data_IF_448554746031
#
_entry.id   IF_448554746031
#
_cell.length_a   1.000
_cell.length_b   1.000
_cell.length_c   1.000
_cell.angle_alpha   90.00
_cell.angle_beta   90.00
_cell.angle_gamma   90.00
#
_symmetry.space_group_name_H-M   'P 1'
#
loop_
_entity.id
_entity.type
_entity.pdbx_description
1 polymer ?
#
# COMPACT_ATOMS: atom_id res chain seq x y z
N UNK A 1 -6.80 8.35 -21.18
CA UNK A 1 -5.52 7.93 -20.25
C UNK A 1 -5.10 9.10 -19.10
N UNK A 2 -5.07 9.18 -18.31
CA UNK A 2 -4.79 10.44 -17.45
C UNK A 2 -3.23 10.66 -17.97
N UNK A 3 -2.96 11.99 -17.83
CA UNK A 3 -1.55 12.32 -18.28
C UNK A 3 -0.58 12.07 -16.98
N UNK A 4 0.24 10.93 -17.52
CA UNK A 4 1.51 10.96 -16.19
C UNK A 4 2.43 11.58 -15.99
N UNK A 5 2.91 12.10 -15.00
CA UNK A 5 3.94 13.83 -14.84
C UNK A 5 5.04 13.36 -15.60
N UNK A 6 5.37 13.98 -15.74
CA UNK A 6 6.81 13.41 -16.97
C UNK A 6 6.92 12.34 -17.68
N UNK A 7 5.90 12.80 -18.20
CA UNK A 7 5.82 11.15 -19.12
C UNK A 7 6.16 9.81 -18.61
N UNK A 8 6.14 9.49 -17.24
CA UNK A 8 6.33 8.58 -16.38
C UNK A 8 7.70 8.20 -16.44
N UNK A 9 8.56 9.10 -16.30
CA UNK A 9 10.39 9.03 -16.41
C UNK A 9 10.72 8.65 -14.64
N UNK A 10 9.52 9.58 -14.12
CA UNK A 10 10.04 9.26 -12.16
C UNK A 10 8.96 8.96 -11.82
N UNK A 11 8.02 7.83 -12.34
CA UNK A 11 7.30 6.99 -11.66
C UNK A 11 7.49 5.80 -10.61
N UNK A 12 9.04 5.48 -10.47
CA UNK A 12 9.39 5.21 -9.91
C UNK A 12 9.65 5.56 -8.03
N UNK A 13 9.12 7.08 -7.75
CA UNK A 13 9.58 7.48 -6.97
C UNK A 13 8.62 8.20 -6.33
N UNK A 14 7.09 7.84 -7.37
CA UNK A 14 5.51 8.99 -7.05
C UNK A 14 4.94 8.09 -5.54
N UNK A 15 3.96 8.58 -5.06
CA UNK A 15 3.62 7.96 -3.97
C UNK A 15 2.18 8.53 -3.93
N UNK A 16 1.41 7.93 -3.79
CA UNK A 16 0.05 8.79 -3.28
C UNK A 16 -0.38 8.89 -1.90
N UNK A 17 -1.39 10.21 -1.94
CA UNK A 17 -1.79 10.37 -0.87
C UNK A 17 -2.87 9.59 -0.55
N UNK A 18 -2.66 9.44 1.39
CA UNK A 18 -2.41 10.75 2.31
C UNK A 18 -0.63 10.53 2.50
N UNK A 19 0.00 11.63 2.42
CA UNK A 19 1.13 11.58 3.34
C UNK A 19 1.25 12.30 3.77
N UNK A 20 1.96 12.08 4.94
CA UNK A 20 1.83 12.49 6.67
C UNK A 20 3.33 12.85 6.90
N UNK A 21 4.36 11.94 6.62
CA UNK A 21 5.58 11.99 6.55
C UNK A 21 6.50 12.46 5.52
N UNK A 22 7.02 13.56 5.18
CA UNK A 22 7.90 13.57 3.60
C UNK A 22 9.17 12.66 3.69
N UNK A 23 9.57 12.18 2.77
CA UNK A 23 10.83 11.40 2.62
C UNK A 23 11.76 11.85 1.29
N UNK A 24 12.96 12.18 1.54
CA UNK A 24 13.38 12.44 0.38
C UNK A 24 13.22 11.70 -1.13
N UNK A 25 13.28 10.47 -0.61
CA UNK A 25 13.63 9.55 -2.05
C UNK A 25 11.94 9.67 -2.61
N UNK A 26 11.13 10.22 -2.05
CA UNK A 26 9.49 10.19 -3.06
C UNK A 26 9.05 11.65 -3.09
N UNK A 27 8.32 11.23 -3.96
CA UNK A 27 6.98 12.42 -4.45
C UNK A 27 6.11 12.15 -4.27
N UNK A 28 4.96 12.85 -3.78
CA UNK A 28 3.30 12.72 -4.23
C UNK A 28 2.74 13.22 -5.31
N UNK A 29 2.40 12.32 -5.85
CA UNK A 29 1.83 12.38 -7.53
C UNK A 29 1.11 13.58 -7.64
N UNK A 30 0.33 14.17 -6.98
CA UNK A 30 0.07 15.92 -6.79
C UNK A 30 1.07 16.28 -6.69
N UNK A 31 2.26 16.40 -6.03
CA UNK A 31 3.34 17.47 -6.15
C UNK A 31 3.91 16.99 -7.67
N UNK A 32 4.61 16.20 -8.18
CA UNK A 32 5.29 15.69 -9.41
C UNK A 32 3.96 16.22 -10.60
N UNK A 33 2.60 16.31 -10.55
CA UNK A 33 1.83 16.71 -11.25
C UNK A 33 1.61 18.24 -11.85
N UNK A 34 1.88 19.06 -10.19
CA UNK A 34 1.79 20.24 -10.61
C UNK A 34 2.84 20.60 -10.93
N UNK A 35 4.34 20.13 -10.67
CA UNK A 35 5.68 20.27 -11.34
C UNK A 35 5.51 19.91 -12.85
N UNK A 36 4.47 18.82 -13.19
CA UNK A 36 4.76 19.17 -14.55
C UNK A 36 3.69 19.94 -15.10
N UNK A 37 2.79 20.35 -15.10
CA UNK A 37 2.24 21.84 -15.25
C UNK A 37 2.99 22.73 -15.50
N UNK A 38 3.61 23.15 -14.33
CA UNK A 38 4.70 24.18 -14.30
C UNK A 38 5.46 23.80 -15.76
N UNK A 39 6.27 22.86 -15.74
CA UNK A 39 7.32 22.71 -16.71
C UNK A 39 6.72 22.65 -18.21
N UNK A 40 5.48 22.10 -18.83
CA UNK A 40 5.21 22.17 -20.05
C UNK A 40 4.32 23.86 -20.31
N UNK A 41 4.04 24.30 -19.14
CA UNK A 41 2.70 25.42 -19.64
C UNK A 41 3.93 26.55 -19.19
N UNK A 42 4.95 26.50 -18.15
CA UNK A 42 4.98 27.93 -17.79
C UNK A 42 7.00 28.07 -18.43
N UNK A 43 7.51 27.05 -18.28
CA UNK A 43 9.08 27.03 -18.86
C UNK A 43 9.35 26.61 -19.94
N UNK A 44 8.54 25.56 -20.91
CA UNK A 44 8.98 24.85 -21.87
C UNK A 44 7.26 24.71 -22.83
N UNK A 45 6.74 25.84 -23.23
CA UNK A 45 5.58 25.74 -23.82
C UNK A 45 6.12 25.70 -25.22
N UNK A 46 7.05 26.01 -25.82
CA UNK A 46 7.32 26.08 -27.14
C UNK A 46 8.50 24.52 -27.64
N UNK A 47 8.82 23.58 -26.99
CA UNK A 47 9.19 22.39 -26.48
C UNK A 47 8.23 21.12 -26.09
N UNK A 48 6.92 21.30 -25.02
CA UNK A 48 6.24 20.52 -24.94
C UNK A 48 4.80 21.74 -25.02
N UNK A 49 4.33 20.48 -26.09
CA UNK A 49 2.95 20.50 -26.57
C UNK A 49 1.58 20.41 -24.86
N UNK A 50 0.87 21.66 -24.82
CA UNK A 50 0.29 20.67 -23.47
C UNK A 50 -0.92 20.31 -23.62
N UNK A 51 -1.75 20.15 -25.31
CA UNK A 51 -2.60 19.42 -25.98
C UNK A 51 -2.38 18.27 -26.14
N UNK A 52 -0.97 17.74 -26.42
CA UNK A 52 0.16 16.91 -26.65
C UNK A 52 0.06 16.18 -25.39
N UNK A 53 0.55 16.36 -24.01
CA UNK A 53 0.12 16.02 -22.74
C UNK A 53 -1.43 16.03 -22.77
N UNK A 54 -1.96 16.99 -22.56
CA UNK A 54 -3.55 16.38 -21.96
C UNK A 54 -3.97 15.02 -22.81
N UNK A 55 -3.79 14.89 -24.15
CA UNK A 55 -3.77 13.68 -24.99
C UNK A 55 -3.68 12.30 -25.22
N UNK A 56 -2.24 12.48 -24.07
CA UNK A 56 -1.32 11.65 -24.03
C UNK A 56 -0.12 11.13 -24.95
N UNK A 57 -0.26 12.09 -25.95
CA UNK A 57 0.06 11.61 -27.50
C UNK A 57 1.65 12.38 -26.90
N UNK A 58 2.21 12.67 -25.77
CA UNK A 58 3.68 13.33 -25.58
C UNK A 58 3.76 11.81 -24.99
N UNK A 59 4.98 11.36 -25.13
CA UNK A 59 6.10 9.92 -24.61
C UNK A 59 7.06 10.57 -24.29
N UNK A 60 7.39 9.34 -23.17
CA UNK A 60 8.92 9.31 -22.98
C UNK A 60 10.04 9.57 -23.65
N UNK A 61 9.79 8.99 -24.78
CA UNK A 61 11.40 9.44 -26.07
C UNK A 61 11.26 10.95 -26.23
N UNK A 62 10.05 11.12 -26.27
CA UNK A 62 9.85 12.94 -26.75
C UNK A 62 10.56 13.75 -25.67
N UNK A 63 9.95 13.27 -23.96
CA UNK A 63 10.91 13.88 -23.53
C UNK A 63 11.98 13.75 -22.86
N UNK A 64 12.61 12.44 -22.94
CA UNK A 64 13.82 12.35 -23.14
C UNK A 64 15.20 13.14 -24.38
N UNK A 65 14.42 12.93 -25.33
CA UNK A 65 15.22 14.26 -26.65
C UNK A 65 15.14 15.64 -26.50
N UNK A 66 14.39 16.06 -25.50
CA UNK A 66 14.50 17.69 -25.12
C UNK A 66 15.11 18.07 -23.36
N UNK A 67 15.54 16.85 -22.75
CA UNK A 67 15.60 16.66 -21.42
C UNK A 67 16.97 17.60 -21.06
N UNK A 68 17.82 18.11 -21.68
CA UNK A 68 19.01 18.69 -21.19
C UNK A 68 18.50 20.62 -21.11
N UNK A 69 17.46 20.44 -22.21
CA UNK A 69 17.11 22.21 -22.05
C UNK A 69 15.79 21.82 -20.97
N UNK A 70 14.90 21.32 -21.00
CA UNK A 70 14.25 21.21 -19.79
C UNK A 70 14.73 21.15 -18.76
N UNK A 71 15.67 20.63 -18.27
CA UNK A 71 16.65 20.49 -16.67
C UNK A 71 17.52 21.75 -17.04
N UNK A 72 18.54 22.56 -17.80
CA UNK A 72 18.62 23.79 -17.46
C UNK A 72 17.59 24.85 -17.93
N UNK A 73 16.34 24.77 -18.29
CA UNK A 73 15.39 25.72 -17.87
C UNK A 73 15.08 25.56 -16.27
N UNK A 74 14.46 24.47 -16.05
CA UNK A 74 14.05 24.68 -14.29
C UNK A 74 15.64 24.92 -13.83
N UNK A 75 16.50 24.75 -13.80
CA UNK A 75 18.03 24.97 -12.36
C UNK A 75 17.61 26.53 -12.78
N UNK A 76 17.80 27.17 -14.12
CA UNK A 76 17.82 28.58 -14.37
C UNK A 76 16.59 29.10 -13.94
N UNK A 77 15.19 29.09 -14.01
CA UNK A 77 14.35 29.38 -13.22
C UNK A 77 14.31 28.95 -11.75
N UNK A 78 14.58 28.16 -11.12
CA UNK A 78 14.63 28.10 -9.93
C UNK A 78 15.98 28.94 -8.91
N UNK A 79 17.09 29.09 -9.42
CA UNK A 79 17.99 30.07 -9.68
C UNK A 79 17.69 31.24 -9.26
N UNK A 80 16.61 32.01 -10.34
CA UNK A 80 16.26 33.14 -10.62
C UNK A 80 15.05 33.29 -9.25
N UNK A 81 14.39 32.13 -8.67
CA UNK A 81 12.92 32.47 -8.08
C UNK A 81 13.81 32.40 -6.66
N UNK A 82 15.16 31.71 -6.28
CA UNK A 82 15.63 31.78 -4.78
C UNK A 82 16.38 32.91 -4.86
N UNK A 83 16.69 34.27 -5.55
CA UNK A 83 16.66 35.31 -5.39
C UNK A 83 15.74 35.97 -5.52
N UNK A 84 14.09 35.92 -5.51
CA UNK A 84 12.88 36.76 -5.06
C UNK A 84 12.47 36.72 -4.22
N UNK A 85 12.10 37.05 -3.45
CA UNK A 85 10.95 36.47 -2.21
C UNK A 85 9.38 36.53 -3.61
N UNK A 86 9.62 37.10 -3.91
CA UNK A 86 8.22 37.70 -4.60
C UNK A 86 7.84 36.44 -6.03
N UNK A 87 9.27 36.16 -6.07
CA UNK A 87 8.84 35.36 -7.57
C UNK A 87 8.52 33.64 -7.00
N UNK A 88 9.15 33.62 -5.42
CA UNK A 88 8.91 32.55 -5.28
C UNK A 88 7.58 32.73 -4.44
N UNK A 89 7.14 33.43 -3.89
CA UNK A 89 5.13 33.61 -3.34
C UNK A 89 4.47 33.26 -4.67
N UNK A 90 4.71 33.87 -6.03
CA UNK A 90 4.06 33.62 -6.90
C UNK A 90 4.33 32.09 -7.38
N UNK A 91 5.47 31.82 -6.98
CA UNK A 91 5.30 30.09 -8.13
C UNK A 91 4.60 29.29 -7.43
N UNK A 92 4.91 29.26 -5.35
CA UNK A 92 3.96 28.89 -4.65
C UNK A 92 2.53 28.71 -5.03
N UNK A 93 1.83 29.97 -4.95
CA UNK A 93 0.75 30.00 -5.76
C UNK A 93 0.12 29.43 -7.03
N UNK A 94 0.79 29.42 -8.38
CA UNK A 94 0.73 28.21 -9.05
C UNK A 94 1.18 27.21 -9.33
N UNK A 95 2.06 26.77 -8.19
CA UNK A 95 1.83 25.21 -7.55
C UNK A 95 1.18 24.44 -7.09
N UNK A 96 0.49 25.01 -6.25
CA UNK A 96 -0.87 25.52 -5.21
C UNK A 96 -0.64 24.66 -3.92
N UNK A 97 0.59 24.60 -3.33
CA UNK A 97 1.25 24.81 -2.21
C UNK A 97 2.47 24.61 -1.87
N UNK A 98 3.22 24.84 -0.98
CA UNK A 98 4.47 24.97 -0.74
C UNK A 98 5.07 24.16 -0.27
N UNK A 99 4.48 22.17 -0.19
CA UNK A 99 4.62 21.61 -0.41
C UNK A 99 5.10 20.97 -1.62
N UNK A 100 4.67 21.35 -2.76
CA UNK A 100 4.74 20.99 -4.22
C UNK A 100 6.10 22.02 -4.93
N UNK A 101 6.35 23.00 -4.13
CA UNK A 101 7.50 24.02 -4.24
C UNK A 101 8.74 23.19 -3.80
N UNK A 102 8.63 22.71 -2.23
CA UNK A 102 9.70 22.17 -2.12
C UNK A 102 10.24 20.87 -2.34
N UNK A 103 8.98 19.73 -3.46
CA UNK A 103 9.37 18.90 -4.02
C UNK A 103 9.88 19.15 -5.53
N UNK A 104 10.05 20.29 -5.67
CA UNK A 104 10.68 20.20 -7.27
C UNK A 104 12.21 19.96 -7.14
N UNK A 105 13.39 20.35 -6.41
CA UNK A 105 14.57 20.02 -5.84
C UNK A 105 14.55 17.78 -6.15
N UNK A 106 14.06 17.54 -5.42
CA UNK A 106 13.54 16.09 -5.52
C UNK A 106 13.44 15.52 -7.08
N UNK A 107 11.98 16.18 -7.77
CA UNK A 107 11.84 15.97 -9.17
C UNK A 107 13.18 16.24 -9.90
N UNK A 108 13.61 17.94 -10.31
CA UNK A 108 14.68 17.56 -10.68
C UNK A 108 15.86 16.47 -10.86
N UNK A 109 15.79 16.62 -9.55
CA UNK A 109 17.04 15.39 -9.41
C UNK A 109 16.56 13.78 -9.90
N UNK A 110 15.32 13.20 -9.82
CA UNK A 110 15.30 12.32 -10.37
C UNK A 110 15.14 12.17 -11.55
N UNK A 111 14.84 13.17 -12.43
CA UNK A 111 15.14 13.35 -14.20
C UNK A 111 16.44 13.49 -14.15
N UNK A 112 17.38 14.19 -13.59
CA UNK A 112 18.52 13.84 -13.88
C UNK A 112 19.48 12.52 -13.47
N UNK A 113 18.61 11.75 -12.77
CA UNK A 113 19.33 10.51 -12.51
C UNK A 113 18.22 9.60 -12.88
N UNK A 114 17.34 9.57 -13.72
CA UNK A 114 16.25 9.05 -14.23
C UNK A 114 16.92 7.32 -14.64
N UNK A 115 17.59 7.45 -15.42
CA UNK A 115 18.39 6.34 -15.56
C UNK A 115 19.17 5.39 -14.84
N UNK A 116 19.45 5.75 -13.44
CA UNK A 116 19.78 4.83 -12.69
C UNK A 116 18.27 4.58 -12.08
N UNK A 117 17.15 5.82 -11.69
CA UNK A 117 15.47 4.96 -11.28
C UNK A 117 15.74 3.86 -11.95
N UNK A 118 15.54 3.44 -13.44
CA UNK A 118 15.82 1.93 -14.39
C UNK A 118 16.35 1.32 -13.39
N UNK A 119 17.94 1.34 -13.30
CA UNK A 119 18.49 0.03 -12.75
C UNK A 119 18.48 0.06 -10.86
N UNK A 120 18.05 1.09 -10.62
CA UNK A 120 17.79 1.06 -9.07
C UNK A 120 16.48 0.11 -9.04
N UNK A 121 15.46 0.08 -9.95
CA UNK A 121 14.43 -1.23 -9.99
C UNK A 121 14.83 -2.83 -10.84
N UNK A 122 15.95 -2.66 -11.15
CA UNK A 122 16.08 -3.81 -11.72
C UNK A 122 17.27 -4.54 -10.54
N UNK A 123 17.44 -3.44 -9.95
CA UNK A 123 18.38 -4.01 -8.84
C UNK A 123 17.46 -4.73 -7.51
N UNK A 124 15.99 -3.79 -7.53
CA UNK A 124 15.48 -4.44 -6.54
C UNK A 124 14.85 -5.65 -6.88
N UNK A 125 14.62 -5.86 -8.38
CA UNK A 125 14.02 -7.31 -8.68
C UNK A 125 15.07 -8.40 -8.77
N UNK A 126 16.16 -7.91 -8.79
CA UNK A 126 17.49 -8.93 -8.50
C UNK A 126 17.96 -9.17 -7.13
N UNK A 127 17.54 -8.43 -6.09
CA UNK A 127 17.67 -8.79 -4.75
C UNK A 127 16.73 -9.77 -4.57
N UNK A 128 15.97 -10.38 -5.29
CA UNK A 128 14.47 -11.28 -4.72
C UNK A 128 15.27 -12.72 -5.32
N UNK A 129 16.36 -12.46 -6.51
CA UNK A 129 16.94 -13.85 -6.70
C UNK A 129 18.64 -14.02 -6.11
N UNK A 130 18.87 -13.27 -5.38
CA UNK A 130 20.27 -13.37 -4.28
C UNK A 130 19.72 -13.94 -3.15
N UNK A 131 20.49 -15.32 -3.21
CA UNK A 131 20.22 -16.25 -2.11
C UNK A 131 21.40 -15.76 -0.83
N UNK A 132 22.71 -15.46 -1.43
CA UNK A 132 23.96 -15.64 -0.53
C UNK A 132 23.71 -14.27 -0.21
N UNK A 133 24.07 -14.04 1.57
CA UNK A 133 23.77 -12.96 2.67
C UNK A 133 24.84 -12.19 1.77
N UNK A 134 26.74 -12.77 1.31
CA UNK A 134 27.57 -11.31 1.24
C UNK A 134 27.22 -11.23 -0.36
N UNK A 135 26.98 -11.93 -1.13
CA UNK A 135 26.52 -11.05 -2.54
C UNK A 135 25.66 -9.96 -2.61
N UNK A 136 24.52 -9.96 -1.12
CA UNK A 136 23.37 -8.82 -0.89
C UNK A 136 24.03 -7.56 -0.51
N UNK A 137 25.14 -7.86 0.63
CA UNK A 137 25.60 -7.04 1.07
C UNK A 137 26.81 -6.50 0.63
N UNK A 138 27.91 -6.98 -0.86
CA UNK A 138 28.09 -6.14 -1.62
C UNK A 138 27.43 -5.74 -2.68
N UNK A 139 26.30 -6.20 -3.08
CA UNK A 139 25.28 -5.32 -3.37
C UNK A 139 25.04 -4.00 -3.02
N UNK A 140 24.67 -4.23 -1.86
CA UNK A 140 24.20 -2.96 -1.18
C UNK A 140 25.27 -1.51 -0.86
N UNK A 141 26.78 -2.08 -0.42
CA UNK A 141 27.61 -1.55 -0.33
C UNK A 141 28.27 -0.63 -1.69
N UNK A 142 27.86 -1.24 -2.92
CA UNK A 142 27.86 -0.40 -4.47
C UNK A 142 26.90 0.79 -4.44
N UNK A 143 25.98 1.02 -4.04
CA UNK A 143 25.07 2.17 -3.84
C UNK A 143 25.55 3.22 -3.15
N UNK A 144 24.97 4.64 -4.07
CA UNK A 144 25.87 6.05 -3.58
C UNK A 144 25.71 6.34 -1.99
N UNK A 145 26.09 5.48 -1.10
CA UNK A 145 25.68 5.39 0.69
C UNK A 145 26.55 7.04 0.82
N UNK A 146 27.08 7.74 0.25
CA UNK A 146 28.19 8.84 0.35
C UNK A 146 27.23 10.09 0.10
N UNK A 147 26.63 9.94 -0.95
CA UNK A 147 25.38 11.02 -1.53
C UNK A 147 24.07 10.51 -0.97
N UNK A 148 23.27 10.77 -0.17
CA UNK A 148 21.76 10.40 0.96
C UNK A 148 21.45 10.97 -0.27
N UNK A 149 21.00 12.24 -1.05
CA UNK A 149 19.91 12.38 -1.36
C UNK A 149 19.67 11.40 -2.75
N UNK A 150 20.75 11.17 -3.88
CA UNK A 150 21.06 10.03 -4.65
C UNK A 150 20.37 8.64 -3.83
N UNK A 151 21.20 8.20 -3.06
CA UNK A 151 20.53 7.22 -2.14
C UNK A 151 19.23 7.05 -2.20
N UNK A 152 18.64 7.95 -1.77
CA UNK A 152 17.29 8.01 -1.01
C UNK A 152 15.96 7.69 -2.01
N UNK A 153 16.27 8.16 -3.50
CA UNK A 153 15.77 8.33 -4.82
C UNK A 153 15.93 6.34 -5.14
N UNK A 154 17.45 5.81 -5.30
CA UNK A 154 17.77 4.93 -5.70
C UNK A 154 16.94 3.26 -4.94
N UNK A 155 16.95 3.57 -3.42
CA UNK A 155 16.25 2.58 -2.68
C UNK A 155 15.33 3.03 -2.64
N UNK A 156 14.49 4.30 -2.86
CA UNK A 156 13.05 4.09 -2.83
C UNK A 156 12.21 3.47 -4.21
N UNK A 157 12.80 3.62 -5.48
CA UNK A 157 12.97 3.07 -6.57
C UNK A 157 13.14 1.31 -6.60
N UNK A 158 14.39 1.24 -5.92
CA UNK A 158 14.49 -0.11 -5.48
C UNK A 158 13.20 -1.10 -4.83
N UNK A 159 13.04 -0.63 -3.53
CA UNK A 159 12.17 -0.97 -2.55
C UNK A 159 10.73 -1.13 -3.38
N UNK A 160 10.12 -0.89 -4.25
CA UNK A 160 8.90 -0.80 -4.64
C UNK A 160 9.08 -2.53 -5.58
N UNK A 161 10.04 -3.21 -5.60
CA UNK A 161 10.21 -4.25 -6.31
C UNK A 161 10.85 -4.90 -5.81
N UNK A 162 11.01 -4.84 -4.03
CA UNK A 162 12.16 -6.04 -3.49
C UNK A 162 10.33 -6.53 -2.49
N UNK A 163 10.85 -7.99 -2.69
CA UNK A 163 9.58 -8.79 -2.67
C UNK A 163 9.82 -9.09 -0.37
N UNK A 164 10.63 -9.18 -0.38
CA UNK A 164 11.15 -9.24 1.16
C UNK A 164 11.68 -8.00 2.04
N UNK A 165 11.36 -7.61 2.59
CA UNK A 165 12.31 -6.10 3.05
C UNK A 165 13.19 -6.81 4.44
N UNK A 166 12.71 -7.75 5.27
CA UNK A 166 13.40 -8.27 5.77
C UNK A 166 14.91 -8.83 5.94
N UNK A 167 14.87 -9.26 4.48
CA UNK A 167 16.55 -9.58 3.97
C UNK A 167 17.18 -8.66 4.03
N UNK A 168 17.08 -7.57 3.85
CA UNK A 168 17.30 -6.33 2.98
C UNK A 168 17.93 -5.84 4.92
N UNK A 169 17.48 -5.49 5.55
CA UNK A 169 16.98 -5.27 7.13
C UNK A 169 18.37 -6.06 7.80
N UNK A 170 18.44 -7.35 7.37
CA UNK A 170 19.14 -8.30 8.63
C UNK A 170 20.50 -8.28 7.54
N UNK A 171 20.58 -7.99 6.30
CA UNK A 171 21.99 -7.52 5.79
C UNK A 171 22.57 -6.51 6.20
N UNK A 172 21.75 -5.25 6.20
CA UNK A 172 22.11 -4.23 6.57
C UNK A 172 22.44 -4.33 8.36
N UNK A 173 21.97 -4.58 8.84
CA UNK A 173 22.17 -5.07 10.19
C UNK A 173 23.87 -5.51 10.43
N UNK A 174 23.79 -6.95 9.76
CA UNK A 174 25.22 -7.58 9.97
C UNK A 174 26.46 -6.48 9.02
N UNK A 175 25.91 -5.61 7.98
CA UNK A 175 26.90 -4.60 7.82
C UNK A 175 27.26 -3.66 8.58
N UNK A 176 25.97 -3.38 9.35
CA UNK A 176 26.76 -1.82 10.87
C UNK A 176 27.65 -2.80 11.50
N UNK A 177 27.12 -4.18 12.02
CA UNK A 177 27.87 -4.60 13.06
C UNK A 177 26.97 -4.83 14.29
N UNK A 178 25.72 -4.21 14.24
CA UNK A 178 25.18 -3.99 15.36
C UNK A 178 23.47 -3.66 14.90
N UNK A 179 22.52 -4.44 15.62
CA UNK A 179 20.86 -3.80 15.24
C UNK A 179 20.37 -2.30 15.98
N UNK A 180 21.79 -1.52 16.18
CA UNK A 180 20.83 -0.12 16.81
C UNK A 180 20.32 0.41 15.67
N UNK A 181 19.73 1.10 16.03
CA UNK A 181 19.59 2.90 14.77
C UNK A 181 20.62 3.70 15.00
N UNK A 182 21.69 3.35 15.75
CA UNK A 182 22.71 4.97 15.82
C UNK A 182 23.71 3.91 14.99
N UNK A 183 23.97 2.75 14.75
CA UNK A 183 25.08 1.90 13.72
C UNK A 183 24.20 1.90 12.05
N UNK A 184 23.22 1.63 12.21
CA UNK A 184 22.66 1.88 10.65
C UNK A 184 22.87 2.98 10.24
N UNK A 185 22.50 4.59 11.07
CA UNK A 185 22.88 5.62 10.59
C UNK A 185 24.62 5.56 10.25
N UNK A 186 24.99 5.60 11.08
CA UNK A 186 26.68 5.40 11.02
C UNK A 186 26.96 4.92 9.72
N UNK A 187 26.60 3.83 9.59
CA UNK A 187 26.72 2.95 8.20
C UNK A 187 26.16 3.74 6.52
N UNK A 188 25.38 4.67 6.83
CA UNK A 188 24.70 5.44 5.69
C UNK A 188 23.64 4.64 5.35
N UNK A 189 23.03 3.93 6.06
CA UNK A 189 21.57 2.99 5.61
C UNK A 189 20.15 3.92 6.04
N UNK A 190 20.54 5.09 6.84
CA UNK A 190 19.38 5.74 6.18
C UNK A 190 17.98 5.80 5.37
N UNK A 191 18.65 5.91 4.11
CA UNK A 191 17.95 5.97 3.03
C UNK A 191 17.12 4.52 2.79
N UNK A 192 17.58 3.60 3.07
CA UNK A 192 16.63 2.57 3.07
C UNK A 192 15.72 2.28 4.22
N UNK A 193 15.64 2.51 5.29
CA UNK A 193 15.17 2.66 6.40
C UNK A 193 13.95 3.58 6.00
N UNK A 194 13.93 5.06 5.90
CA UNK A 194 13.27 6.31 5.09
C UNK A 194 12.29 5.10 3.85
N UNK A 195 12.87 4.88 2.73
CA UNK A 195 12.48 3.81 2.33
C UNK A 195 11.03 3.28 2.35
N UNK A 196 11.47 2.21 3.30
CA UNK A 196 10.48 1.04 3.88
C UNK A 196 9.70 2.02 4.02
N UNK A 197 10.09 2.88 5.39
CA UNK A 197 8.59 3.67 6.22
C UNK A 197 8.07 4.62 4.57
N UNK A 198 8.18 5.25 3.64
CA UNK A 198 7.47 5.42 3.05
C UNK A 198 6.63 4.70 2.24
N UNK A 199 7.10 3.21 1.93
CA UNK A 199 6.34 2.60 1.13
C UNK A 199 5.45 2.08 2.29
N UNK A 200 5.72 1.83 3.59
CA UNK A 200 4.43 1.43 4.32
C UNK A 200 3.48 2.16 4.52
N UNK A 201 3.51 4.13 4.74
CA UNK A 201 2.94 4.61 4.43
C UNK A 201 2.26 4.72 3.26
N UNK A 202 2.55 4.73 2.34
CA UNK A 202 2.09 4.33 1.01
C UNK A 202 1.26 2.90 1.04
N UNK A 203 1.05 2.61 1.56
CA UNK A 203 0.04 1.42 1.59
C UNK A 203 -1.33 2.21 1.88
N UNK A 204 -1.15 2.93 2.92
CA UNK A 204 -2.36 3.78 3.55
C UNK A 204 -3.55 4.35 2.22
N UNK A 205 -3.29 4.17 1.27
CA UNK A 205 -4.16 5.00 0.55
C UNK A 205 -5.21 3.80 -0.52
N UNK A 206 -4.65 2.56 -0.34
CA UNK A 206 -4.97 1.33 -0.51
C UNK A 206 -6.31 1.27 0.59
N UNK A 207 -6.35 1.57 1.61
CA UNK A 207 -6.88 0.81 2.80
C UNK A 207 -8.18 1.65 3.35
N UNK A 208 -8.89 1.93 2.14
CA UNK A 208 -9.99 2.72 2.54
C UNK A 208 -10.99 1.73 1.18
N UNK A 209 -11.72 0.85 2.01
CA UNK A 209 -12.26 0.24 1.74
C UNK A 209 -14.02 0.70 1.75
N UNK A 210 -14.60 2.02 0.49
CA UNK A 210 -15.70 1.94 0.79
C UNK A 210 -16.38 1.23 -0.15
N UNK A 211 -17.72 0.85 0.57
CA UNK A 211 -18.76 0.28 -0.67
C UNK A 211 -18.76 -0.93 -0.75
N UNK A 212 -19.83 -1.37 -1.14
CA UNK A 212 -20.15 -2.79 -1.85
C UNK A 212 -18.94 -3.86 -2.33
N UNK A 213 -18.60 -2.57 -3.52
CA UNK A 213 -17.57 -2.89 -4.98
C UNK A 213 -16.10 -2.70 -4.20
N UNK A 214 -15.78 -2.67 -3.03
CA UNK A 214 -14.57 -2.28 -2.52
C UNK A 214 -13.45 -3.62 -3.28
N UNK A 215 -12.55 -3.20 -3.65
CA UNK A 215 -11.51 -3.98 -3.94
C UNK A 215 -10.70 -4.43 -2.70
N UNK A 216 -11.54 -5.69 -2.02
CA UNK A 216 -10.80 -6.40 -0.85
C UNK A 216 -9.66 -7.22 -1.19
N UNK A 217 -9.44 -7.67 -2.20
CA UNK A 217 -8.22 -8.49 -2.25
C UNK A 217 -7.07 -7.70 -2.64
N UNK A 218 -7.51 -6.36 -3.13
CA UNK A 218 -6.32 -5.08 -3.04
C UNK A 218 -6.13 -5.08 -1.33
N UNK A 219 -7.21 -4.52 -1.04
CA UNK A 219 -6.98 -3.97 0.94
C UNK A 219 -5.95 -5.33 0.92
N UNK A 220 -6.02 -6.61 1.22
CA UNK A 220 -5.51 -7.57 1.87
C UNK A 220 -4.16 -7.54 1.58
N UNK A 221 -3.56 -7.47 -0.14
CA UNK A 221 -2.62 -7.30 -0.18
C UNK A 221 -1.38 -6.41 0.04
N UNK A 222 -2.60 -4.93 0.44
CA UNK A 222 -1.79 -4.15 0.46
C UNK A 222 -1.46 -4.21 2.05
N UNK A 223 -2.33 -4.49 3.03
CA UNK A 223 -2.25 -4.95 4.32
C UNK A 223 -1.09 -5.46 4.59
N UNK A 224 -1.23 -6.81 3.88
CA UNK A 224 0.15 -7.27 4.19
C UNK A 224 1.70 -7.17 3.69
N UNK A 225 1.70 -6.51 2.88
CA UNK A 225 2.87 -5.54 2.27
C UNK A 225 2.94 -4.79 3.53
N UNK A 226 1.98 -3.85 3.83
CA UNK A 226 2.17 -2.65 4.94
C UNK A 226 3.03 -3.79 6.27
N UNK A 227 2.62 -4.99 7.03
CA UNK A 227 2.73 -5.70 7.56
C UNK A 227 4.38 -6.14 7.76
N UNK A 228 4.46 -6.82 6.13
CA UNK A 228 5.73 -6.87 6.01
C UNK A 228 7.23 -6.00 6.09
N UNK A 229 6.86 -4.83 5.88
CA UNK A 229 7.79 -3.46 6.01
C UNK A 229 7.76 -3.18 7.29
N UNK A 230 6.89 -3.03 8.32
CA UNK A 230 6.70 -2.55 9.25
C UNK A 230 7.61 -3.75 10.28
N UNK A 231 7.37 -4.66 9.88
CA UNK A 231 7.99 -6.06 10.39
C UNK A 231 9.18 -6.32 10.14
N UNK A 232 9.89 -5.79 8.71
CA UNK A 232 11.03 -5.75 8.58
C UNK A 232 12.29 -4.61 9.61
N UNK A 233 11.48 -3.92 10.07
CA UNK A 233 12.00 -2.95 11.01
C UNK A 233 11.86 -2.92 12.22
N UNK A 234 10.29 -3.23 12.84
CA UNK A 234 9.93 -3.55 14.37
C UNK A 234 10.83 -4.39 14.90
N UNK A 235 11.14 -5.69 13.89
CA UNK A 235 11.16 -6.98 15.10
C UNK A 235 12.95 -7.17 14.85
N UNK A 236 13.77 -6.23 13.83
CA UNK A 236 14.98 -6.25 13.75
C UNK A 236 15.98 -5.16 14.68
N UNK A 237 15.56 -3.98 14.59
CA UNK A 237 15.99 -2.64 14.55
C UNK A 237 15.72 -2.29 16.14
N UNK A 238 16.76 -1.79 17.10
CA UNK A 238 16.38 -1.22 18.58
C UNK A 238 16.49 -0.06 17.92
N UNK A 239 15.32 0.80 17.76
CA UNK A 239 14.81 2.59 17.57
C UNK A 239 15.22 3.00 18.60
N UNK A 240 15.71 3.91 18.94
CA UNK A 240 16.13 5.22 19.97
C UNK A 240 14.91 5.59 20.50
N UNK A 241 14.81 5.71 21.40
CA UNK A 241 13.00 6.08 21.87
C UNK A 241 13.31 8.16 21.45
N UNK A 242 11.85 7.94 20.86
CA UNK A 242 11.54 9.20 20.57
C UNK A 242 12.74 9.55 19.10
N UNK A 243 13.05 8.60 18.52
CA UNK A 243 13.66 9.06 17.44
C UNK A 243 12.43 9.26 16.27
N UNK A 244 12.84 10.13 14.94
CA UNK A 244 12.13 9.91 13.95
C UNK A 244 11.61 9.08 13.35
N UNK A 245 12.35 7.67 13.27
CA UNK A 245 11.75 6.65 12.80
C UNK A 245 10.55 5.82 13.94
N UNK A 246 11.20 5.77 14.95
CA UNK A 246 10.27 5.17 15.73
C UNK A 246 8.85 5.88 16.21
N UNK A 247 8.82 7.33 15.56
CA UNK A 247 7.84 8.31 15.34
C UNK A 247 6.68 7.97 14.43
N UNK A 248 7.49 7.89 13.25
CA UNK A 248 7.20 7.57 12.00
C UNK A 248 6.01 6.25 12.54
N UNK A 249 6.62 5.49 12.84
CA UNK A 249 6.62 4.11 12.21
C UNK A 249 5.09 3.66 13.83
N UNK A 250 5.11 4.14 14.77
CA UNK A 250 4.25 4.68 15.58
C UNK A 250 2.87 5.36 15.03
N UNK A 251 3.23 6.42 14.17
CA UNK A 251 1.84 7.17 12.95
C UNK A 251 1.46 6.52 12.46
N UNK A 252 2.33 5.55 11.17
CA UNK A 252 1.52 5.41 10.24
C UNK A 252 0.58 3.67 10.43
N UNK A 253 1.68 2.97 11.66
CA UNK A 253 0.84 1.96 12.50
C UNK A 253 -0.65 2.35 13.08
N UNK A 254 -0.80 3.74 13.68
CA UNK A 254 -2.29 4.07 14.19
C UNK A 254 -3.17 4.45 13.13
N UNK A 255 -2.56 4.98 11.78
CA UNK A 255 -2.92 5.38 10.68
C UNK A 255 -3.63 4.60 10.18
N UNK A 256 -3.19 3.53 9.50
CA UNK A 256 -3.44 1.96 8.90
C UNK A 256 -4.42 1.15 9.78
N UNK A 257 -4.41 1.42 11.16
CA UNK A 257 -5.32 0.87 12.04
C UNK A 257 -6.58 1.36 12.40
N UNK A 258 -6.93 2.72 12.44
CA UNK A 258 -7.62 3.47 12.14
C UNK A 258 -8.80 3.15 11.39
N UNK A 259 -7.71 3.25 9.98
CA UNK A 259 -8.65 2.92 8.66
C UNK A 259 -9.48 1.56 8.53
N UNK A 260 -8.59 0.40 9.12
CA UNK A 260 -9.16 -0.67 9.10
C UNK A 260 -10.34 -0.86 10.23
N UNK A 261 -9.98 -0.28 11.26
CA UNK A 261 -11.10 -0.15 12.62
C UNK A 261 -12.52 -0.10 12.24
N UNK A 262 -13.13 0.52 11.39
CA UNK A 262 -14.80 0.57 11.29
C UNK A 262 -15.16 -0.95 10.55
N UNK A 263 -14.10 -1.57 9.27
CA UNK A 263 -14.64 -2.44 8.47
C UNK A 263 -14.55 -3.76 9.71
N UNK A 264 -13.93 -3.84 10.50
CA UNK A 264 -13.94 -4.85 11.81
C UNK A 264 -15.33 -4.99 12.78
N UNK A 265 -15.82 -4.07 13.03
CA UNK A 265 -17.09 -3.76 13.38
C UNK A 265 -18.23 -3.99 12.90
N UNK A 266 -18.10 -3.83 12.17
CA UNK A 266 -19.35 -4.05 10.77
C UNK A 266 -19.34 -5.33 10.39
N UNK A 267 -18.36 -6.66 10.69
CA UNK A 267 -17.98 -7.98 9.36
C UNK A 267 -19.11 -8.38 10.65
N UNK A 268 -19.51 -8.48 11.85
CA UNK A 268 -20.50 -9.40 12.40
C UNK A 268 -22.34 -9.31 12.21
N UNK A 269 -22.14 -7.87 11.82
CA UNK A 269 -23.51 -6.97 11.39
C UNK A 269 -23.73 -7.48 10.09
N UNK A 270 -22.83 -7.84 9.03
CA UNK A 270 -22.82 -8.22 8.00
C UNK A 270 -23.24 -9.50 7.71
N UNK A 271 -22.75 -10.82 8.62
CA UNK A 271 -22.76 -12.06 8.87
C UNK A 271 -24.18 -12.22 8.87
N UNK A 272 -24.62 -11.56 10.27
CA UNK A 272 -26.02 -11.74 10.48
C UNK A 272 -26.88 -11.31 9.92
N UNK A 273 -26.80 -9.90 9.64
CA UNK A 273 -27.63 -9.46 7.79
C UNK A 273 -27.44 -10.36 6.29
N UNK A 274 -26.81 -10.94 6.67
CA UNK A 274 -26.75 -11.84 5.21
C UNK A 274 -27.18 -13.63 5.47
N UNK A 275 -26.82 -13.88 6.21
CA UNK A 275 -27.23 -15.37 6.72
C UNK A 275 -29.07 -15.31 7.93
N UNK A 276 -29.66 -14.23 7.94
CA UNK A 276 -30.68 -14.56 8.18
C UNK A 276 -32.09 -14.43 6.80
N UNK A 277 -32.82 -15.23 7.30
CA UNK A 277 -33.81 -15.80 6.60
C UNK A 277 -35.06 -14.03 6.74
N UNK A 278 -35.31 -13.38 5.72
CA UNK A 278 -36.24 -12.28 5.74
C UNK A 278 -37.29 -12.60 6.49
N UNK A 279 -37.86 -11.70 7.11
CA UNK A 279 -38.89 -12.13 8.71
C UNK A 279 -40.08 -11.35 7.57
N UNK A 280 -40.13 -10.48 6.38
CA UNK A 280 -41.59 -10.07 5.94
C UNK A 280 -41.42 -10.49 3.93
N UNK A 281 -42.25 -10.78 3.80
CA UNK A 281 -42.69 -11.42 1.87
C UNK A 281 -41.76 -12.71 1.72
N UNK A 282 -41.53 -13.08 0.64
CA UNK A 282 -40.89 -14.40 -0.32
C UNK A 282 -39.24 -14.03 0.44
N UNK A 283 -38.36 -15.06 1.39
CA UNK A 283 -37.24 -14.73 1.70
C UNK A 283 -36.67 -14.92 0.12
N UNK A 284 -35.56 -14.09 0.12
CA UNK A 284 -34.46 -13.40 -0.95
C UNK A 284 -33.56 -13.07 -0.52
N UNK A 285 -32.32 -13.30 -1.16
CA UNK A 285 -31.02 -13.48 -0.86
C UNK A 285 -30.52 -12.01 -1.98
N UNK A 286 -30.30 -11.27 -0.72
CA UNK A 286 -28.78 -10.32 -1.09
C UNK A 286 -27.62 -10.56 -1.21
N UNK A 287 -27.54 -10.61 -2.33
CA UNK A 287 -25.84 -11.26 -2.76
C UNK A 287 -24.73 -10.00 -2.44
N UNK A 288 -25.38 -8.30 -2.72
CA UNK A 288 -24.24 -7.44 -2.09
C UNK A 288 -23.97 -7.63 -0.53
N UNK A 289 -25.32 -7.97 0.41
CA UNK A 289 -25.20 -8.42 2.02
C UNK A 289 -23.99 -9.42 2.18
N UNK A 290 -24.48 -10.53 1.46
CA UNK A 290 -23.39 -12.01 0.59
C UNK A 290 -21.93 -11.29 0.50
N UNK A 291 -21.86 -10.71 -0.23
CA UNK A 291 -20.62 -10.73 -0.84
C UNK A 291 -19.67 -9.62 0.31
N UNK A 292 -20.49 -8.30 1.10
CA UNK A 292 -20.46 -7.99 2.18
C UNK A 292 -19.63 -8.85 3.03
N UNK A 293 -20.65 -9.73 3.47
CA UNK A 293 -20.40 -10.25 4.81
C UNK A 293 -18.49 -11.70 4.20
N UNK A 294 -18.59 -11.77 3.25
CA UNK A 294 -17.62 -13.43 2.74
C UNK A 294 -16.65 -12.13 3.09
N UNK A 295 -16.41 -11.05 1.96
CA UNK A 295 -15.36 -9.95 2.13
C UNK A 295 -14.70 -9.56 3.41
N UNK A 296 -15.80 -9.51 4.56
CA UNK A 296 -15.82 -8.74 5.80
C UNK A 296 -14.71 -9.99 6.85
N UNK A 297 -15.16 -11.72 6.95
CA UNK A 297 -14.22 -12.42 7.08
C UNK A 297 -13.24 -12.97 6.66
N UNK A 298 -13.15 -12.88 5.40
CA UNK A 298 -11.92 -13.00 4.25
C UNK A 298 -10.69 -11.85 4.95
N UNK A 299 -11.13 -10.62 5.06
CA UNK A 299 -10.41 -8.99 5.36
C UNK A 299 -9.80 -9.74 6.85
N UNK A 300 -10.87 -10.28 7.99
CA UNK A 300 -10.08 -10.49 9.24
C UNK A 300 -9.56 -11.37 9.50
N UNK A 301 -9.38 -12.78 8.00
CA UNK A 301 -8.38 -13.49 8.25
C UNK A 301 -6.96 -12.37 8.27
N UNK A 302 -6.94 -11.62 7.11
CA UNK A 302 -5.38 -11.26 6.60
C UNK A 302 -5.09 -10.54 7.75
N UNK A 303 -6.28 -9.32 8.40
CA UNK A 303 -6.07 -9.02 10.01
C UNK A 303 -5.25 -9.88 11.09
N UNK A 304 -5.62 -10.90 11.03
CA UNK A 304 -5.02 -12.21 12.44
C UNK A 304 -3.29 -12.26 11.65
N UNK A 305 -2.87 -12.08 10.77
CA UNK A 305 -1.85 -12.48 10.02
C UNK A 305 -1.13 -11.41 10.46
N UNK A 306 -1.79 -10.35 10.40
CA UNK A 306 -0.86 -8.88 10.50
C UNK A 306 -1.01 -8.69 11.63
N UNK A 307 -1.84 -8.93 12.66
CA UNK A 307 -1.76 -8.11 14.24
C UNK A 307 -0.72 -7.88 14.77
N UNK A 308 -0.01 -8.27 14.50
CA UNK A 308 1.39 -7.45 15.41
C UNK A 308 1.91 -6.35 14.99
N UNK A 309 1.85 -5.87 13.52
CA UNK A 309 1.80 -4.69 13.25
C UNK A 309 0.97 -3.56 13.41
N UNK A 310 -0.32 -4.15 13.85
CA UNK A 310 -1.28 -3.15 14.06
C UNK A 310 -2.18 -2.70 15.71
N UNK A 311 -2.73 -2.00 15.73
CA UNK A 311 -3.04 -1.40 17.29
C UNK A 311 -4.48 -1.89 17.43
N UNK A 312 -4.82 -3.05 16.84
CA UNK A 312 -6.05 -3.37 16.60
C UNK A 312 -6.72 -4.60 17.78
N UNK A 313 -5.53 -5.18 18.20
CA UNK A 313 -5.52 -6.65 19.09
C UNK A 313 -7.07 -7.01 19.90
N UNK A 314 -7.52 -6.08 20.74
CA UNK A 314 -8.43 -6.17 21.65
C UNK A 314 -9.90 -6.21 20.84
N UNK A 315 -9.52 -5.09 19.44
CA UNK A 315 -11.07 -5.21 18.95
C UNK A 315 -10.84 -6.81 18.05
N UNK A 316 -9.96 -6.71 17.46
CA UNK A 316 -9.86 -8.14 16.78
C UNK A 316 -10.11 -9.04 17.22
N UNK A 317 -9.89 -9.49 18.73
CA UNK A 317 -10.16 -10.45 19.11
C UNK A 317 -11.77 -10.75 19.71
N UNK A 318 -12.22 -9.34 19.55
CA UNK A 318 -13.97 -9.16 19.98
C UNK A 318 -14.50 -10.03 18.87
N UNK A 319 -13.82 -9.17 17.48
CA UNK A 319 -14.63 -9.75 16.23
C UNK A 319 -14.61 -10.96 16.00
N UNK A 320 -13.29 -11.39 15.56
CA UNK A 320 -12.48 -13.09 15.29
C UNK A 320 -13.45 -13.86 16.38
N UNK A 321 -13.91 -13.60 17.66
CA UNK A 321 -15.22 -14.55 18.72
C UNK A 321 -15.98 -14.33 18.29
N UNK A 322 -16.90 -13.09 17.90
CA UNK A 322 -17.78 -13.23 18.00
C UNK A 322 -18.63 -13.47 16.70
N UNK A 323 -17.86 -13.38 15.42
CA UNK A 323 -17.60 -14.06 13.83
C UNK A 323 -17.87 -15.37 14.08
N UNK A 324 -17.13 -16.00 15.09
CA UNK A 324 -17.01 -17.49 15.25
C UNK A 324 -18.59 -17.79 15.40
N UNK A 325 -18.73 -17.40 16.51
CA UNK A 325 -20.32 -18.11 17.51
C UNK A 325 -21.10 -17.50 16.47
N UNK A 326 -21.18 -16.45 15.46
CA UNK A 326 -22.45 -15.85 14.65
C UNK A 326 -22.71 -17.23 13.54
N UNK A 327 -21.39 -17.38 13.00
CA UNK A 327 -21.23 -18.27 11.87
C UNK A 327 -22.19 -19.64 12.45
N UNK A 328 -21.44 -20.26 13.59
CA UNK A 328 -22.09 -21.20 13.73
C UNK A 328 -23.29 -21.49 13.84
N UNK A 329 -24.18 -20.39 14.71
CA UNK A 329 -25.59 -20.38 15.66
C UNK A 329 -26.57 -20.55 13.41
N UNK A 330 -26.27 -19.55 12.64
CA UNK A 330 -26.81 -19.59 11.72
C UNK A 330 -26.48 -20.25 10.75
N UNK A 331 -25.26 -21.09 10.41
CA UNK A 331 -25.21 -22.62 9.75
C UNK A 331 -26.29 -23.62 10.61
N UNK A 332 -25.65 -24.01 11.74
CA UNK A 332 -26.92 -24.78 12.55
C UNK A 332 -28.28 -24.10 12.00
N UNK A 333 -28.61 -23.11 12.25
CA UNK A 333 -30.01 -22.48 11.47
C UNK A 333 -30.60 -22.89 10.24
N UNK A 334 -29.48 -22.68 9.15
CA UNK A 334 -30.21 -22.72 7.58
C UNK A 334 -29.48 -24.48 7.19
N UNK A 335 -29.34 -25.00 8.12
CA UNK A 335 -28.99 -26.64 8.06
C UNK A 335 -29.85 -27.55 8.28
N UNK A 336 -31.06 -26.67 9.43
CA UNK A 336 -32.08 -26.96 9.71
C UNK A 336 -33.59 -26.92 9.70
N UNK A 337 -33.44 -25.55 8.64
CA UNK A 337 -34.07 -25.25 7.31
C UNK A 337 -33.97 -26.01 6.18
N UNK A 338 -32.79 -26.34 5.67
CA UNK A 338 -32.74 -27.25 4.57
C UNK A 338 -33.07 -28.62 5.09
N UNK A 339 -33.12 -28.97 6.05
CA UNK A 339 -33.93 -30.33 6.52
C UNK A 339 -35.36 -30.34 6.47
N UNK A 340 -35.81 -29.04 6.53
CA UNK A 340 -37.81 -29.10 6.69
C UNK A 340 -37.89 -28.94 5.20
N UNK A 341 -36.84 -27.91 4.63
CA UNK A 341 -37.44 -27.71 2.94
C UNK A 341 -35.86 -28.09 2.09
N UNK A 342 -35.88 -29.30 1.32
CA UNK A 342 -34.63 -29.78 0.77
C UNK A 342 -34.34 -29.14 -0.46
N UNK A 343 -35.70 -28.63 -0.94
CA UNK A 343 -35.69 -27.88 -2.05
C UNK A 343 -35.41 -26.75 -2.33
N UNK A 344 -35.55 -25.79 -1.26
CA UNK A 344 -35.57 -24.05 -1.30
C UNK A 344 -34.17 -23.82 -1.72
N UNK A 345 -34.42 -23.40 -2.99
CA UNK A 345 -32.65 -22.86 -3.63
C UNK A 345 -32.19 -21.41 -2.84
N UNK A 346 -32.57 -20.88 -2.20
CA UNK A 346 -32.61 -19.82 -1.28
C UNK A 346 -31.58 -20.18 0.16
N UNK A 347 -32.25 -20.60 0.58
CA UNK A 347 -31.49 -21.60 1.99
C UNK A 347 -30.04 -22.25 1.47
N UNK A 348 -30.42 -22.82 0.45
CA UNK A 348 -29.59 -23.75 -0.37
C UNK A 348 -28.14 -22.50 -0.58
N UNK A 349 -28.18 -21.82 -1.65
CA UNK A 349 -27.23 -20.44 -1.26
C UNK A 349 -26.83 -19.84 -0.54
N UNK A 350 -27.54 -19.27 0.83
CA UNK A 350 -27.17 -18.84 1.75
C UNK A 350 -26.16 -20.18 2.70
N UNK A 351 -26.75 -21.17 2.38
CA UNK A 351 -25.78 -21.99 3.19
C UNK A 351 -24.37 -22.68 2.74
N UNK A 352 -24.58 -22.53 1.29
CA UNK A 352 -22.74 -22.54 0.50
C UNK A 352 -22.32 -20.91 0.44
N UNK A 353 -22.84 -19.94 0.50
CA UNK A 353 -22.09 -18.78 1.44
C UNK A 353 -21.25 -18.84 2.88
N UNK A 354 -22.31 -19.50 3.54
CA UNK A 354 -21.85 -19.61 5.00
C UNK A 354 -20.88 -21.37 5.16
N UNK A 355 -20.75 -21.78 4.58
CA UNK A 355 -20.02 -22.49 4.52
C UNK A 355 -18.65 -22.15 4.09
N UNK A 356 -18.06 -21.02 2.74
CA UNK A 356 -17.39 -20.82 2.41
C UNK A 356 -16.65 -19.75 3.41
N UNK A 357 -17.51 -18.81 4.01
CA UNK A 357 -17.06 -17.96 5.52
C UNK A 357 -16.40 -18.99 6.01
N UNK A 358 -17.08 -19.74 6.64
CA UNK A 358 -16.29 -21.05 7.56
C UNK A 358 -15.42 -22.02 7.51
N UNK A 359 -15.11 -21.91 5.81
CA UNK A 359 -13.84 -22.28 5.37
C UNK A 359 -12.57 -21.96 5.63
N UNK A 360 -12.82 -20.44 5.74
CA UNK A 360 -11.88 -19.28 6.19
C UNK A 360 -11.40 -18.92 7.33
N UNK A 361 -12.89 -18.96 8.56
CA UNK A 361 -12.92 -18.48 9.70
C UNK A 361 -12.53 -19.64 10.40
N UNK A 362 -12.62 -20.94 10.34
CA UNK A 362 -12.65 -22.48 10.93
C UNK A 362 -11.19 -23.33 10.30
N UNK A 363 -11.25 -23.69 9.11
CA UNK A 363 -10.55 -24.57 8.15
C UNK A 363 -11.62 -25.06 7.34
N UNK A 364 -10.70 -25.39 6.21
CA UNK A 364 -11.31 -26.64 5.12
C UNK A 364 -12.11 -27.63 5.78
N UNK A 365 -11.98 -28.37 6.48
CA UNK A 365 -11.81 -29.95 7.35
C UNK A 365 -13.62 -29.45 8.08
N UNK A 366 -13.93 -28.21 8.66
CA UNK A 366 -14.63 -27.88 9.40
C UNK A 366 -15.78 -27.63 7.60
N UNK A 367 -15.42 -26.80 7.00
CA UNK A 367 -16.34 -26.62 5.60
C UNK A 367 -16.27 -27.91 5.20
N UNK A 368 -16.05 -28.73 5.10
CA UNK A 368 -16.13 -30.11 4.33
C UNK A 368 -17.10 -30.79 5.05
N UNK A 369 -17.16 -31.18 6.37
CA UNK A 369 -18.10 -31.78 7.60
C UNK A 369 -19.67 -30.72 7.34
N UNK A 370 -19.76 -30.14 7.03
CA UNK A 370 -20.51 -29.11 7.06
C UNK A 370 -21.43 -29.60 5.16
N UNK A 371 -20.55 -29.11 4.42
CA UNK A 371 -20.84 -30.04 2.99
C UNK A 371 -21.23 -31.30 3.01
N UNK A 372 -21.04 -32.17 3.92
CA UNK A 372 -21.76 -33.40 3.98
C UNK A 372 -22.83 -33.54 4.81
N UNK A 373 -22.74 -32.53 5.63
CA UNK A 373 -24.03 -32.34 6.46
C UNK A 373 -25.39 -32.06 6.03
N UNK A 374 -25.05 -31.10 4.86
CA UNK A 374 -25.59 -30.57 3.13
C UNK A 374 -26.29 -31.60 2.74
N UNK A 375 -24.96 -32.54 2.47
CA UNK A 375 -25.98 -33.34 1.42
C UNK A 375 -26.58 -34.26 2.03
N UNK A 376 -26.58 -34.44 3.26
CA UNK A 376 -27.59 -35.54 3.73
C UNK A 376 -28.89 -35.20 4.29
N UNK A 377 -28.81 -33.99 4.54
CA UNK A 377 -29.93 -33.19 4.66
C UNK A 377 -30.89 -33.21 3.72
N UNK A 378 -30.07 -32.96 2.55
CA UNK A 378 -31.18 -32.49 1.16
C UNK A 378 -31.80 -34.35 0.03
N UNK A 379 -30.64 -35.56 0.93
CA UNK A 379 -31.19 -36.54 0.76
C UNK A 379 -32.35 -36.82 1.12
N UNK A 380 -32.70 -36.36 2.13
CA UNK A 380 -34.10 -37.06 3.29
C UNK A 380 -35.16 -36.67 2.85
N UNK A 381 -35.29 -36.20 1.59
CA UNK A 381 -36.59 -35.47 0.95
C UNK A 381 -36.64 -36.76 -0.05
#
# INVERSE_FOLDING_TARGET
MAARPFAGLIDAILVQDPVSFPFAGSVTRAHAEAGWVWVHRDLCPDLISADGVANGNFSASDLEAIMPDVLARMKDALAAIAKDPEKDRRLRAALGSTEARDALPVIMMALRSRALLVKAKAFGKAVNAITEDGALGVALQSMPLQDPALASLLFHAALGQIANPTRLVTTIIKLSGNATEAAVIRMGFSPVIDAILAHAQNQIHILQPMGAFADIDLVCRSLERFHRLVRSLSGYIEFARGSRWAMVLSAITKQVSDRIEPRLRDVVSDINQAMRRGREGSDRLDNDRILAAINGVYLLATIRECRDSLALNALFDQAWSQTGQALEVHLQRNLDLIRQNPADPVISARLDAGIKMAEVRFNPEYADTLKRARAAAERRS
#
